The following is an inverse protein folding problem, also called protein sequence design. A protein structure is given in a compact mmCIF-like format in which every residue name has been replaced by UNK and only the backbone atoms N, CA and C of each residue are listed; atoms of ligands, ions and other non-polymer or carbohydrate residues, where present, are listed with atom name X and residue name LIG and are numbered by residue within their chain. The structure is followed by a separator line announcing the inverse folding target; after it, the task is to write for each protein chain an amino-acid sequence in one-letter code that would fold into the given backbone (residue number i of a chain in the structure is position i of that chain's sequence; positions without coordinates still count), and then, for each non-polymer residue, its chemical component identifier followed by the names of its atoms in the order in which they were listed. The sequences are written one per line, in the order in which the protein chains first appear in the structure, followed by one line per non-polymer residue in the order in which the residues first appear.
data_IF_613067777443
#
_entry.id   IF_613067777443
#
_cell.length_a   1.000
_cell.length_b   1.000
_cell.length_c   1.000
_cell.angle_alpha   90.00
_cell.angle_beta   90.00
_cell.angle_gamma   90.00
#
_symmetry.space_group_name_H-M   'P 1'
#
loop_
_entity.id
_entity.type
_entity.pdbx_description
1 polymer ?
#
# COMPACT_ATOMS: atom_id res chain seq x y z
N UNK A 1 12.33 -3.87 2.98
CA UNK A 1 11.28 -4.75 1.80
C UNK A 1 10.61 -3.31 1.74
N UNK A 2 9.44 -3.89 0.41
CA UNK A 2 8.71 -2.39 0.70
C UNK A 2 6.84 -3.05 0.87
N UNK A 3 6.14 -2.14 1.39
CA UNK A 3 4.45 -2.57 1.25
C UNK A 3 3.69 -1.51 0.63
N UNK A 4 2.99 -1.89 -0.37
CA UNK A 4 1.62 -1.50 -0.67
C UNK A 4 0.37 -1.66 0.63
N UNK A 5 0.21 -0.77 1.15
CA UNK A 5 -1.29 -0.27 2.26
C UNK A 5 -2.38 -0.03 1.49
N UNK A 6 -3.36 -0.64 1.36
CA UNK A 6 -4.78 0.09 1.27
C UNK A 6 -5.34 0.49 3.05
N UNK A 7 -5.29 1.67 3.15
CA UNK A 7 -6.05 1.82 4.48
C UNK A 7 -7.36 2.99 3.89
N UNK A 8 -8.64 2.43 4.75
CA UNK A 8 -9.72 3.01 4.59
C UNK A 8 -9.34 4.81 4.89
N UNK A 9 -9.01 4.96 5.67
CA UNK A 9 -8.63 6.67 6.04
C UNK A 9 -7.42 7.75 5.20
N UNK A 10 -6.87 6.75 4.38
CA UNK A 10 -6.10 7.37 3.28
C UNK A 10 -6.05 6.99 2.19
N UNK A 11 -6.63 7.91 0.90
CA UNK A 11 -6.42 7.73 -0.36
C UNK A 11 -5.46 8.74 -0.95
N UNK A 12 -4.42 8.22 -1.55
CA UNK A 12 -3.99 7.52 -2.42
C UNK A 12 -3.65 6.39 -1.74
N UNK A 13 -2.94 4.92 -2.13
CA UNK A 13 -2.18 3.99 -1.58
C UNK A 13 -0.77 4.54 -0.72
N UNK A 14 -0.77 3.79 0.07
CA UNK A 14 0.35 4.32 1.11
C UNK A 14 1.54 3.26 0.57
N UNK A 15 2.78 3.50 0.29
CA UNK A 15 4.10 2.77 0.13
C UNK A 15 5.06 3.06 1.32
N UNK A 16 5.36 1.85 2.20
CA UNK A 16 5.95 2.07 3.01
C UNK A 16 6.81 0.96 3.28
N UNK A 17 8.77 1.67 3.62
CA UNK A 17 9.36 0.65 4.11
C UNK A 17 9.08 -0.36 4.83
N UNK A 18 9.62 -1.46 5.19
CA UNK A 18 10.01 -2.56 5.93
C UNK A 18 9.90 -1.95 7.74
N UNK A 19 10.61 -1.30 8.18
CA UNK A 19 10.46 -0.62 9.21
C UNK A 19 9.46 0.37 9.30
N UNK A 20 9.25 0.91 8.86
CA UNK A 20 7.77 2.18 8.69
C UNK A 20 6.37 1.01 9.15
N UNK A 21 6.46 0.25 8.19
CA UNK A 21 5.75 -0.57 8.44
C UNK A 21 5.22 -1.45 9.28
N UNK A 22 6.66 -2.09 10.79
CA UNK A 22 6.42 -2.53 11.45
C UNK A 22 5.90 -1.68 12.31
N UNK A 23 6.55 -0.23 12.65
CA UNK A 23 5.87 0.66 13.27
C UNK A 23 4.51 0.81 13.47
N UNK A 24 3.90 0.91 12.16
CA UNK A 24 2.27 1.55 11.85
C UNK A 24 1.94 0.25 11.89
N UNK A 25 2.48 -0.89 11.43
CA UNK A 25 1.09 -2.35 11.78
C UNK A 25 0.57 -2.39 13.33
N UNK A 26 -1.07 -2.13 13.70
CA UNK A 26 -1.72 -2.16 14.70
C UNK A 26 -2.49 -3.38 14.13
N UNK A 27 -2.46 -4.90 14.89
CA UNK A 27 -3.53 -6.06 14.43
C UNK A 27 -4.83 -5.47 14.56
N UNK A 28 -5.35 -4.56 15.60
CA UNK A 28 -6.57 -4.32 15.92
C UNK A 28 -7.18 -2.98 15.03
N UNK A 29 -6.53 -2.41 14.04
CA UNK A 29 -7.09 -1.70 13.10
C UNK A 29 -7.57 -2.34 11.96
N UNK A 30 -8.36 -2.37 11.84
CA UNK A 30 -9.38 -3.65 10.81
C UNK A 30 -9.15 -3.42 9.28
N UNK A 31 -9.28 -2.09 9.13
CA UNK A 31 -8.87 -1.47 7.86
C UNK A 31 -7.82 -1.04 6.68
N UNK A 32 -6.91 -1.90 7.98
CA UNK A 32 -5.09 -2.10 7.22
C UNK A 32 -4.89 -3.21 6.28
N UNK A 33 -4.88 -2.79 5.10
CA UNK A 33 -4.85 -4.29 4.29
C UNK A 33 -3.30 -3.89 3.16
N UNK A 34 -2.39 -4.82 3.49
CA UNK A 34 -1.46 -4.99 2.63
C UNK A 34 -1.74 -5.76 1.11
N UNK A 35 -1.51 -4.79 0.18
CA UNK A 35 -2.67 -5.69 -1.21
C UNK A 35 -0.69 -5.79 -2.36
N UNK A 36 0.25 -5.39 -1.77
CA UNK A 36 1.64 -5.94 -2.73
C UNK A 36 2.80 -5.77 -1.59
N UNK A 37 3.67 -6.69 -1.98
CA UNK A 37 4.93 -6.34 -1.42
C UNK A 37 6.31 -6.72 -2.66
N UNK A 38 7.36 -5.95 -2.28
CA UNK A 38 8.42 -5.83 -3.01
C UNK A 38 9.13 -4.83 -3.43
N UNK A 39 10.23 -4.57 -4.37
CA UNK A 39 10.97 -3.43 -4.19
C UNK A 39 9.81 -2.30 -4.36
N UNK A 40 10.73 -1.17 -3.95
CA UNK A 40 10.53 0.05 -4.18
C UNK A 40 9.77 0.04 -5.84
N UNK A 41 10.96 0.59 -6.53
CA UNK A 41 10.14 0.20 -8.11
C UNK A 41 8.91 -0.41 -8.48
N UNK A 42 8.90 -1.77 -7.77
CA UNK A 42 7.20 -2.44 -8.25
C UNK A 42 6.34 -1.85 -7.30
N UNK A 43 6.59 -1.49 -6.85
CA UNK A 43 5.34 -1.43 -5.54
C UNK A 43 4.69 0.05 -6.20
N UNK A 44 5.61 1.35 -6.57
CA UNK A 44 5.40 2.09 -7.63
C UNK A 44 4.84 1.27 -8.64
N UNK A 45 5.31 0.66 -9.73
CA UNK A 45 4.58 0.10 -10.72
C UNK A 45 3.05 -0.55 -10.05
N UNK A 46 3.42 -1.06 -9.31
CA UNK A 46 1.61 -1.69 -9.03
C UNK A 46 0.82 -0.48 -8.84
N UNK A 47 0.86 0.67 -7.65
CA UNK A 47 0.20 1.47 -7.89
C UNK A 47 -0.22 2.40 -8.97
N UNK A 48 0.59 2.70 -9.95
CA UNK A 48 0.33 2.70 -11.60
C UNK A 48 -0.62 2.07 -11.70
N UNK A 49 -0.60 1.41 -12.12
CA UNK A 49 -1.13 -0.32 -12.57
C UNK A 49 -2.85 0.19 -11.74
N UNK A 50 -2.85 0.03 -10.73
CA UNK A 50 -4.19 0.47 -9.94
C UNK A 50 -4.80 1.55 -10.30
N UNK A 51 -4.03 2.77 -10.05
CA UNK A 51 -4.74 4.26 -10.47
C UNK A 51 -5.28 4.02 -11.99
N UNK A 52 -4.51 3.75 -12.68
CA UNK A 52 -4.98 3.40 -14.56
C UNK A 52 -6.75 2.76 -14.15
N UNK A 53 -6.36 1.53 -13.44
CA UNK A 53 -7.40 0.95 -13.55
C UNK A 53 -8.70 1.82 -12.82
N UNK A 54 -8.60 1.90 -11.88
CA UNK A 54 -9.78 2.87 -11.41
C UNK A 54 -9.98 3.95 -12.13
N UNK A 55 -9.20 4.65 -12.95
CA UNK A 55 -9.72 5.47 -13.46
C UNK A 55 -10.73 5.22 -15.00
N UNK A 56 -10.78 4.05 -15.25
CA UNK A 56 -11.36 3.33 -16.41
C UNK A 56 -12.39 2.35 -16.14
N UNK A 57 -12.82 2.82 -14.73
CA UNK A 57 -14.78 2.46 -14.53
C UNK A 57 -14.90 3.67 -13.73
#
# INVERSE_FOLDING_TARGET
MYYVILDSEKFPLSILHEDQYFEYYNPLKKDHRVEFRGSMNQCYTFVAKQNRLSLMN
#
